data_IF_200503289651
#
_entry.id   IF_200503289651
#
_cell.length_a   1.000
_cell.length_b   1.000
_cell.length_c   1.000
_cell.angle_alpha   90.00
_cell.angle_beta   90.00
_cell.angle_gamma   90.00
#
_symmetry.space_group_name_H-M   'P 1'
#
loop_
_entity.id
_entity.type
_entity.pdbx_description
1 polymer ?
#
# COMPACT_ATOMS: atom_id res chain seq x y z
N UNK A 1 -34.42 -24.12 5.51
CA UNK A 1 -33.07 -24.64 4.97
C UNK A 1 -32.16 -23.12 4.49
N UNK A 2 -31.46 -22.84 5.60
CA UNK A 2 -30.52 -21.57 5.12
C UNK A 2 -29.38 -21.57 4.01
N UNK A 3 -29.58 -20.77 3.31
CA UNK A 3 -28.86 -20.41 1.80
C UNK A 3 -27.93 -20.13 2.52
N UNK A 4 -26.81 -21.10 1.96
CA UNK A 4 -25.51 -21.00 1.57
C UNK A 4 -25.34 -20.03 0.43
N UNK A 5 -24.44 -18.64 0.25
CA UNK A 5 -24.26 -17.96 -0.39
C UNK A 5 -22.85 -18.65 -1.02
N UNK A 6 -22.58 -19.74 -1.91
CA UNK A 6 -21.84 -19.43 -2.80
C UNK A 6 -20.83 -18.22 -3.02
N UNK A 7 -19.66 -18.05 -1.99
CA UNK A 7 -18.58 -17.00 -2.67
C UNK A 7 -17.96 -17.45 -3.81
N UNK A 8 -18.31 -16.62 -4.86
CA UNK A 8 -18.29 -16.38 -6.42
C UNK A 8 -16.46 -16.25 -6.09
N UNK A 9 -15.91 -17.22 -6.03
CA UNK A 9 -14.10 -16.99 -5.95
C UNK A 9 -13.65 -16.70 -7.37
N UNK A 10 -13.47 -15.24 -6.87
CA UNK A 10 -13.02 -14.50 -8.10
C UNK A 10 -11.57 -15.58 -9.10
N UNK A 11 -11.51 -15.45 -10.22
CA UNK A 11 -10.26 -16.26 -10.43
C UNK A 11 -8.80 -15.22 -10.77
N UNK A 12 -9.81 -14.01 -10.38
CA UNK A 12 -8.28 -13.24 -9.96
C UNK A 12 -7.58 -12.97 -8.53
N UNK A 13 -8.19 -13.91 -8.03
CA UNK A 13 -8.08 -13.83 -6.04
C UNK A 13 -6.73 -14.58 -5.92
N UNK A 14 -6.41 -15.92 -6.66
CA UNK A 14 -5.23 -16.97 -6.84
C UNK A 14 -4.27 -16.38 -6.74
N UNK A 15 -3.77 -14.74 -7.11
CA UNK A 15 -2.20 -14.48 -7.83
C UNK A 15 -1.76 -13.24 -6.59
N UNK A 16 -3.00 -12.97 -5.62
CA UNK A 16 -2.49 -11.84 -4.82
C UNK A 16 -1.43 -12.45 -3.51
N UNK A 17 -0.69 -11.32 -3.16
CA UNK A 17 0.00 -11.89 -1.82
C UNK A 17 -0.50 -11.36 -0.58
N UNK A 18 0.10 -11.46 0.35
CA UNK A 18 -1.05 -11.07 1.77
C UNK A 18 0.29 -11.39 3.09
N UNK A 19 0.14 -10.20 3.92
CA UNK A 19 1.52 -10.02 4.60
C UNK A 19 0.94 -10.76 5.75
N UNK A 20 2.18 -11.37 6.18
CA UNK A 20 1.93 -12.13 7.44
C UNK A 20 2.66 -12.25 8.51
N UNK A 21 2.51 -11.78 9.49
CA UNK A 21 3.68 -11.81 10.95
C UNK A 21 4.39 -13.06 10.76
N UNK A 22 3.23 -14.16 11.16
CA UNK A 22 3.86 -15.12 11.88
C UNK A 22 4.08 -16.19 10.79
N UNK A 23 4.12 -15.79 9.31
CA UNK A 23 5.37 -16.70 8.36
C UNK A 23 6.66 -16.32 8.66
N UNK A 24 7.10 -17.65 8.79
CA UNK A 24 8.79 -17.52 9.07
C UNK A 24 9.41 -17.45 7.84
N UNK A 25 8.68 -17.57 6.62
CA UNK A 25 9.15 -17.80 5.05
C UNK A 25 8.10 -17.35 4.49
N UNK A 26 8.49 -16.38 2.82
CA UNK A 26 7.19 -16.45 1.83
C UNK A 26 7.02 -17.98 1.51
N UNK A 27 5.67 -17.81 0.94
CA UNK A 27 5.00 -18.89 0.55
C UNK A 27 4.17 -18.76 -0.43
N UNK A 28 4.44 -19.54 -1.47
CA UNK A 28 3.17 -19.29 -3.11
C UNK A 28 2.84 -21.06 -2.72
N UNK A 29 0.99 -20.54 -3.81
CA UNK A 29 0.49 -21.36 -4.11
C UNK A 29 1.21 -22.70 -5.68
N UNK A 30 2.25 -21.98 -6.25
CA UNK A 30 2.75 -22.33 -7.73
C UNK A 30 3.78 -21.54 -8.01
N UNK A 31 4.23 -21.75 -9.13
CA UNK A 31 5.88 -21.54 -9.00
C UNK A 31 5.46 -20.19 -10.57
N UNK A 32 4.20 -20.08 -11.10
CA UNK A 32 3.86 -19.74 -12.12
C UNK A 32 4.65 -17.98 -12.43
N UNK A 33 4.41 -17.02 -10.69
CA UNK A 33 4.62 -15.83 -10.83
C UNK A 33 6.40 -15.79 -10.43
N UNK A 34 7.12 -16.56 -9.81
CA UNK A 34 8.41 -16.72 -9.43
C UNK A 34 9.21 -17.15 -10.48
N UNK A 35 10.60 -15.95 -10.87
CA UNK A 35 11.57 -16.07 -11.37
C UNK A 35 12.66 -17.16 -10.39
N UNK A 36 13.89 -17.64 -11.08
CA UNK A 36 14.97 -18.00 -10.23
C UNK A 36 14.45 -19.98 -9.67
N UNK A 37 13.65 -20.54 -10.24
CA UNK A 37 12.86 -21.78 -9.59
C UNK A 37 14.09 -22.80 -9.06
N UNK A 38 14.06 -23.25 -8.34
CA UNK A 38 14.75 -24.62 -8.34
C UNK A 38 14.46 -25.60 -7.66
N UNK A 39 14.68 -26.81 -7.31
CA UNK A 39 14.16 -28.16 -6.92
C UNK A 39 14.74 -27.86 -5.36
N UNK A 40 14.16 -28.31 -4.58
CA UNK A 40 14.65 -27.87 -2.88
C UNK A 40 15.65 -28.64 -2.56
N UNK A 41 16.55 -28.18 -2.20
CA UNK A 41 17.78 -29.23 -2.12
C UNK A 41 17.99 -29.55 -0.34
N UNK A 42 19.29 -30.52 -0.02
CA UNK A 42 19.15 -31.37 1.33
C UNK A 42 19.07 -29.95 2.50
N UNK A 43 19.54 -28.60 1.71
CA UNK A 43 20.06 -27.73 2.90
C UNK A 43 18.14 -27.28 3.16
N UNK A 44 17.25 -27.48 2.36
CA UNK A 44 15.66 -26.85 2.22
C UNK A 44 15.12 -27.54 3.18
N UNK A 45 14.19 -27.04 3.77
CA UNK A 45 13.13 -28.23 4.65
C UNK A 45 12.58 -28.89 3.52
N UNK A 46 12.09 -30.06 3.74
CA UNK A 46 11.54 -30.73 2.71
C UNK A 46 9.27 -30.37 2.90
N UNK A 47 9.07 -29.99 3.77
CA UNK A 47 7.92 -29.65 4.43
C UNK A 47 8.18 -28.57 5.84
N UNK A 48 6.84 -27.36 5.68
CA UNK A 48 6.50 -26.81 6.78
C UNK A 48 5.14 -27.08 7.60
N UNK A 49 5.19 -26.68 8.32
CA UNK A 49 4.37 -26.69 9.58
C UNK A 49 4.03 -25.77 9.57
N UNK A 50 2.37 -25.78 9.16
CA UNK A 50 1.79 -24.21 9.41
C UNK A 50 0.56 -24.17 11.03
N UNK A 51 -0.29 -23.26 11.17
CA UNK A 51 -0.78 -22.97 12.24
C UNK A 51 -1.50 -24.05 12.81
N UNK A 52 -2.23 -24.89 11.75
CA UNK A 52 -3.22 -25.59 12.36
C UNK A 52 -2.74 -27.09 12.59
N UNK A 53 -1.08 -27.13 12.60
CA UNK A 53 -0.37 -28.42 13.00
C UNK A 53 0.00 -28.98 11.50
N UNK A 54 -0.47 -28.88 10.29
CA UNK A 54 -0.29 -29.63 9.05
C UNK A 54 1.12 -29.41 8.35
N UNK A 55 1.67 -30.61 7.89
CA UNK A 55 3.06 -30.23 7.11
C UNK A 55 2.23 -30.39 6.12
N UNK A 56 2.85 -29.24 5.15
CA UNK A 56 2.80 -28.64 4.04
C UNK A 56 3.89 -29.09 3.37
N UNK A 57 4.29 -30.07 1.83
CA UNK A 57 5.28 -30.51 1.18
C UNK A 57 5.91 -29.36 0.43
N UNK A 58 7.06 -28.90 0.64
CA UNK A 58 7.50 -27.90 -0.64
C UNK A 58 8.34 -28.65 -1.55
N UNK A 59 7.84 -27.79 -3.07
CA UNK A 59 7.89 -28.80 -4.22
C UNK A 59 8.90 -28.14 -5.03
N UNK A 60 9.20 -26.49 -5.13
CA UNK A 60 9.90 -25.76 -5.46
C UNK A 60 10.50 -24.35 -4.63
N UNK A 61 11.41 -23.67 -5.08
CA UNK A 61 11.76 -22.35 -4.06
C UNK A 61 12.20 -21.57 -5.77
N UNK A 62 11.94 -19.82 -5.43
CA UNK A 62 12.15 -19.40 -5.94
C UNK A 62 12.47 -17.77 -5.66
N UNK A 63 12.27 -16.64 -6.12
CA UNK A 63 12.24 -15.31 -6.07
C UNK A 63 11.05 -14.58 -7.05
N UNK A 64 10.20 -13.79 -5.89
CA UNK A 64 9.42 -12.59 -6.67
C UNK A 64 9.82 -11.74 -6.88
N UNK A 65 9.43 -10.67 -7.59
CA UNK A 65 9.89 -9.08 -7.64
C UNK A 65 8.71 -8.41 -7.88
N UNK A 66 8.66 -7.19 -7.14
CA UNK A 66 7.41 -6.49 -7.20
C UNK A 66 8.00 -4.96 -7.68
N UNK A 67 7.72 -4.32 -8.42
CA UNK A 67 8.27 -3.55 -9.32
C UNK A 67 7.90 -1.97 -8.86
N UNK A 68 7.99 -1.14 -8.34
CA UNK A 68 8.01 0.02 -7.93
C UNK A 68 8.35 1.19 -8.59
N UNK A 69 7.85 2.20 -9.13
CA UNK A 69 8.67 3.59 -9.16
C UNK A 69 10.07 3.85 -8.55
N UNK A 70 10.14 4.20 -7.10
CA UNK A 70 11.50 4.85 -6.95
C UNK A 70 12.23 3.03 -6.31
N UNK A 71 11.54 1.84 -6.46
CA UNK A 71 12.84 0.86 -6.32
C UNK A 71 11.96 -0.51 -6.96
N UNK A 72 12.61 -1.76 -6.95
CA UNK A 72 12.15 -3.27 -6.76
C UNK A 72 12.10 -3.50 -4.85
N UNK A 73 11.37 -4.29 -5.23
CA UNK A 73 11.02 -4.95 -3.66
C UNK A 73 11.34 -6.51 -3.91
N UNK A 74 11.66 -7.12 -3.28
CA UNK A 74 11.95 -8.63 -3.76
C UNK A 74 11.95 -9.67 -2.57
N UNK A 75 11.20 -10.90 -2.96
CA UNK A 75 10.93 -12.20 -2.13
C UNK A 75 11.94 -12.94 -2.71
N UNK A 76 12.91 -13.00 -1.60
CA UNK A 76 13.65 -14.64 -1.49
C UNK A 76 13.64 -15.64 -0.92
N UNK A 77 13.81 -16.43 -1.53
CA UNK A 77 13.70 -18.21 -1.13
C UNK A 77 12.62 -18.36 -0.85
N UNK A 78 11.03 -18.24 -1.39
CA UNK A 78 9.80 -18.12 -1.86
C UNK A 78 9.41 -19.56 -1.61
N UNK A 79 9.05 -20.03 -0.87
CA UNK A 79 8.54 -21.59 -0.47
C UNK A 79 7.29 -22.06 -1.40
N UNK A 80 7.72 -22.92 -2.54
CA UNK A 80 6.16 -23.70 -3.08
C UNK A 80 5.58 -24.36 -2.17
N UNK A 81 4.25 -24.36 -2.05
CA UNK A 81 3.63 -25.61 -1.85
C UNK A 81 2.11 -25.42 -2.51
N UNK A 82 1.52 -26.54 -3.21
CA UNK A 82 0.24 -26.15 -3.95
C UNK A 82 -0.49 -26.38 -2.96
N UNK A 83 -0.60 -26.52 -1.82
CA UNK A 83 -1.37 -27.06 0.05
C UNK A 83 -1.55 -25.87 0.22
N UNK A 84 -1.53 -24.44 0.20
CA UNK A 84 -1.63 -23.13 0.80
C UNK A 84 -2.71 -22.48 -0.41
N UNK A 85 -3.53 -22.04 0.53
CA UNK A 85 -4.91 -21.20 -0.06
C UNK A 85 -4.17 -19.96 -0.60
N UNK A 86 -3.58 -19.34 -0.26
CA UNK A 86 -3.27 -17.60 -0.13
C UNK A 86 -1.66 -17.90 -0.69
N UNK A 87 -0.90 -16.57 -1.34
CA UNK A 87 0.20 -16.39 -0.99
C UNK A 87 0.67 -15.80 -0.19
N UNK A 88 1.95 -15.89 0.61
CA UNK A 88 2.48 -15.31 1.94
C UNK A 88 3.80 -14.33 1.82
N UNK A 89 3.51 -13.14 2.25
CA UNK A 89 4.43 -12.42 2.47
C UNK A 89 5.02 -12.45 3.97
N UNK A 90 6.24 -13.21 4.74
CA UNK A 90 6.64 -12.94 5.74
C UNK A 90 7.03 -11.71 6.09
N UNK A 91 6.53 -11.17 6.93
CA UNK A 91 6.67 -9.39 7.16
C UNK A 91 8.02 -9.05 7.39
N UNK A 92 8.90 -10.38 8.60
CA UNK A 92 10.44 -10.36 9.22
C UNK A 92 11.42 -10.63 7.71
N UNK A 93 10.98 -11.35 7.32
CA UNK A 93 11.82 -11.54 6.08
C UNK A 93 12.17 -10.37 4.86
N UNK A 94 10.94 -10.30 4.43
CA UNK A 94 10.44 -8.80 3.82
C UNK A 94 11.33 -7.64 3.94
N UNK A 95 11.02 -7.15 5.52
CA UNK A 95 11.79 -5.69 5.70
C UNK A 95 13.61 -6.20 5.65
N UNK A 96 13.85 -6.78 5.96
CA UNK A 96 15.74 -7.69 6.04
C UNK A 96 16.09 -7.56 4.61
N UNK A 97 15.15 -8.27 3.40
CA UNK A 97 15.75 -8.43 2.32
C UNK A 97 15.73 -6.86 1.39
N UNK A 98 15.16 -5.98 1.91
CA UNK A 98 14.79 -4.82 1.40
C UNK A 98 15.26 -3.63 2.24
N UNK A 99 15.53 -3.79 3.18
CA UNK A 99 15.81 -2.86 3.89
C UNK A 99 15.17 -1.87 4.36
N UNK A 100 13.62 -2.19 4.58
CA UNK A 100 12.79 -1.48 4.80
C UNK A 100 11.99 -1.74 5.78
N UNK A 101 11.01 -0.45 6.16
CA UNK A 101 10.16 -0.59 7.40
C UNK A 101 8.65 -0.68 6.54
N UNK A 102 7.24 -1.22 7.51
CA UNK A 102 6.57 -1.76 7.66
C UNK A 102 5.42 -1.27 8.30
N UNK A 103 4.99 -0.26 8.31
CA UNK A 103 3.95 0.53 9.02
C UNK A 103 2.17 -0.13 8.77
N UNK A 104 1.42 -0.41 9.72
CA UNK A 104 0.13 -0.89 9.75
C UNK A 104 -0.81 -0.02 10.04
N UNK A 105 -1.76 0.29 9.69
CA UNK A 105 -3.02 1.35 9.40
C UNK A 105 -4.25 0.89 9.65
N UNK A 106 -5.78 1.14 10.04
CA UNK A 106 -6.69 1.28 9.93
C UNK A 106 -7.21 1.16 8.11
N UNK A 107 -6.43 1.56 7.45
CA UNK A 107 -6.49 1.63 5.88
C UNK A 107 -5.92 0.53 4.71
N UNK A 108 -4.29 0.30 5.62
CA UNK A 108 -3.75 -0.73 4.96
C UNK A 108 -2.16 -0.42 5.66
N UNK A 109 -1.28 -1.11 4.60
CA UNK A 109 -0.10 -0.85 5.07
C UNK A 109 0.79 0.03 3.95
N UNK A 110 1.67 0.32 4.85
CA UNK A 110 2.87 1.19 4.21
C UNK A 110 4.42 0.41 3.92
N UNK A 111 5.54 0.86 2.92
CA UNK A 111 6.41 0.04 3.05
C UNK A 111 7.14 1.75 3.34
N UNK A 112 8.37 1.93 4.34
CA UNK A 112 9.03 2.91 4.03
C UNK A 112 10.27 2.44 3.92
N UNK A 113 11.41 3.04 2.89
CA UNK A 113 12.63 2.98 3.08
C UNK A 113 13.49 2.81 4.78
N UNK A 114 14.30 2.41 4.66
CA UNK A 114 14.88 2.22 6.24
C UNK A 114 15.74 3.68 6.64
N UNK A 115 16.54 3.51 5.46
CA UNK A 115 16.97 5.00 5.82
C UNK A 115 16.55 6.18 5.36
N UNK A 116 15.82 6.21 4.83
CA UNK A 116 15.31 8.02 4.02
C UNK A 116 13.91 7.98 4.76
N UNK A 117 12.96 7.22 4.81
CA UNK A 117 11.95 7.36 5.29
C UNK A 117 11.12 7.10 4.86
N UNK A 118 11.25 6.82 3.68
CA UNK A 118 10.58 7.67 1.75
C UNK A 118 9.42 6.31 1.90
N UNK A 119 8.11 6.91 1.61
CA UNK A 119 7.68 5.79 1.16
C UNK A 119 7.65 5.31 -0.05
N UNK A 120 7.75 4.41 -0.25
CA UNK A 120 8.03 3.09 -1.33
C UNK A 120 6.52 2.83 -2.15
N UNK A 121 5.86 2.31 -1.22
CA UNK A 121 4.57 2.03 -1.60
C UNK A 121 3.73 1.91 -0.40
N UNK A 122 2.42 1.92 -1.31
CA UNK A 122 1.17 1.75 -0.19
C UNK A 122 0.27 0.62 -0.65
N UNK A 123 -0.40 -0.48 0.23
CA UNK A 123 -1.48 -0.70 0.39
C UNK A 123 -1.97 -0.70 1.20
N UNK A 124 -3.68 -0.47 0.10
CA UNK A 124 -4.89 -0.24 0.72
C UNK A 124 -5.76 -2.14 1.27
N UNK A 125 -6.08 -2.27 2.54
CA UNK A 125 -6.82 -3.40 2.97
C UNK A 125 -7.97 -3.73 2.28
N UNK A 126 -8.21 -4.75 2.44
CA UNK A 126 -9.34 -5.46 1.81
C UNK A 126 -9.90 -6.17 3.13
N UNK A 127 -11.15 -6.48 3.48
CA UNK A 127 -11.27 -7.16 4.81
C UNK A 127 -10.43 -7.38 5.53
N UNK A 128 -10.15 -8.39 6.29
CA UNK A 128 -9.68 -8.79 7.26
C UNK A 128 -7.95 -8.77 7.10
N UNK A 129 -7.92 -9.08 5.62
CA UNK A 129 -6.62 -9.38 5.30
C UNK A 129 -5.34 -7.93 4.94
N UNK A 130 -4.04 -8.08 5.11
CA UNK A 130 -3.23 -6.89 4.15
C UNK A 130 -3.00 -7.49 2.74
N UNK A 131 -3.79 -7.29 1.70
CA UNK A 131 -3.30 -7.72 0.88
C UNK A 131 -1.79 -6.80 -0.01
N UNK A 132 -1.46 -7.57 -0.32
CA UNK A 132 0.38 -6.88 -0.75
C UNK A 132 0.12 -6.73 -2.68
N UNK A 133 -0.87 -5.68 -2.83
CA UNK A 133 -0.72 -4.97 -4.38
C UNK A 133 0.00 -4.02 -4.51
N UNK A 134 1.42 -4.17 -5.50
CA UNK A 134 1.61 -3.17 -6.38
C UNK A 134 -0.05 -2.62 -6.82
N UNK A 135 -0.62 -1.84 -5.83
CA UNK A 135 -1.75 -0.94 -6.24
C UNK A 135 -0.11 -0.11 -7.88
N UNK A 136 -1.00 -0.33 -9.00
CA UNK A 136 -0.74 -0.08 -9.94
C UNK A 136 -1.06 1.31 -9.44
N UNK A 137 -0.16 2.35 -8.93
CA UNK A 137 -0.25 3.54 -9.01
C UNK A 137 -1.25 4.05 -10.38
N UNK A 138 -2.47 3.22 -9.76
CA UNK A 138 -3.44 4.64 -10.34
C UNK A 138 -2.86 5.75 -9.68
N UNK A 139 -2.04 6.75 -10.28
CA UNK A 139 -1.70 7.53 -9.72
C UNK A 139 -2.86 8.19 -9.12
N UNK A 140 -2.96 8.29 -8.00
CA UNK A 140 -3.82 8.96 -7.36
C UNK A 140 -3.11 10.04 -7.10
N UNK A 141 -2.92 11.14 -8.63
CA UNK A 141 -2.87 12.19 -8.54
C UNK A 141 -3.29 12.72 -7.09
N UNK A 142 -2.97 12.73 -6.04
CA UNK A 142 -2.69 13.53 -4.75
C UNK A 142 -2.46 14.83 -6.31
N UNK A 143 -3.58 15.08 -6.46
CA UNK A 143 -4.42 16.15 -7.40
C UNK A 143 -3.86 17.29 -5.83
N UNK A 144 -2.59 17.49 -5.99
CA UNK A 144 -2.08 18.76 -4.84
C UNK A 144 -3.19 20.15 -5.39
N UNK A 145 -4.55 19.77 -4.63
CA UNK A 145 -5.35 20.52 -4.87
C UNK A 145 -5.30 22.40 -5.31
N UNK A 146 -5.09 22.69 -6.11
CA UNK A 146 -4.76 24.58 -6.58
C UNK A 146 -5.33 25.13 -5.64
N UNK A 147 -4.23 25.74 -4.71
CA UNK A 147 -4.42 26.70 -3.63
C UNK A 147 -6.34 27.57 -3.86
N UNK A 148 -6.57 27.44 -4.82
CA UNK A 148 -8.19 28.28 -4.82
C UNK A 148 -8.99 26.98 -4.77
N UNK A 149 -8.84 25.61 -4.91
CA UNK A 149 -9.78 24.71 -4.45
C UNK A 149 -9.57 24.74 -2.53
N UNK A 150 -8.69 24.91 -2.05
CA UNK A 150 -8.58 24.82 -0.75
C UNK A 150 -9.31 25.96 0.31
N UNK A 151 -8.66 27.58 -0.16
CA UNK A 151 -9.88 28.57 -0.40
C UNK A 151 -10.87 28.67 -0.42
N UNK A 152 -12.08 27.92 -1.56
CA UNK A 152 -12.97 27.83 -1.21
C UNK A 152 -13.62 26.40 -0.57
N UNK A 153 -13.29 25.47 -0.29
CA UNK A 153 -13.36 24.44 0.72
C UNK A 153 -13.31 24.69 2.24
N UNK A 154 -12.89 25.89 2.46
CA UNK A 154 -12.90 26.14 3.90
C UNK A 154 -13.23 27.63 3.82
N UNK A 155 -14.06 27.71 3.35
CA UNK A 155 -15.07 28.65 3.49
C UNK A 155 -14.49 30.34 2.96
N UNK A 156 -13.88 30.31 2.00
CA UNK A 156 -12.76 31.69 1.46
C UNK A 156 -11.79 32.17 2.35
N UNK A 157 -11.60 31.22 2.77
CA UNK A 157 -10.57 32.09 3.66
C UNK A 157 -9.40 32.62 3.41
N UNK A 158 -8.96 33.60 4.06
CA UNK A 158 -8.04 34.92 3.85
C UNK A 158 -6.44 33.98 3.13
N UNK A 159 -5.67 34.71 2.56
CA UNK A 159 -4.49 34.24 1.78
C UNK A 159 -4.02 34.14 3.04
N UNK A 160 -3.36 34.94 3.80
CA UNK A 160 -2.28 34.58 5.33
C UNK A 160 -3.05 33.36 5.83
N UNK A 161 -4.23 33.11 6.52
CA UNK A 161 -4.07 32.04 7.16
C UNK A 161 -4.22 30.69 6.60
N UNK A 162 -4.67 30.69 4.58
CA UNK A 162 -4.18 29.58 4.08
C UNK A 162 -2.45 28.98 3.86
N UNK A 163 -1.93 30.41 3.81
CA UNK A 163 -0.49 29.91 3.53
C UNK A 163 -0.25 29.46 4.78
N UNK A 164 -0.59 29.99 5.95
CA UNK A 164 -0.01 29.16 7.48
C UNK A 164 -0.45 27.82 7.54
N UNK A 165 -1.73 27.38 7.08
CA UNK A 165 -2.41 26.17 6.98
C UNK A 165 -1.14 25.11 5.90
N UNK A 166 -0.71 25.75 4.99
CA UNK A 166 0.36 25.32 4.22
C UNK A 166 2.00 24.97 4.47
N UNK A 167 2.17 26.00 5.10
CA UNK A 167 3.68 26.06 6.30
C UNK A 167 3.58 25.07 7.58
N UNK A 168 2.60 24.81 7.80
CA UNK A 168 1.96 24.15 8.80
C UNK A 168 1.80 22.26 8.19
N UNK A 169 2.16 22.11 7.08
CA UNK A 169 1.68 20.67 6.52
C UNK A 169 0.48 19.94 6.43
N UNK A 170 -0.40 21.08 7.17
CA UNK A 170 -1.98 20.72 7.48
C UNK A 170 -2.67 20.41 5.91
N UNK A 171 -2.60 21.74 4.78
CA UNK A 171 -3.02 21.38 3.75
C UNK A 171 -1.57 20.94 2.49
N UNK A 172 -2.31 19.89 1.67
CA UNK A 172 -0.87 19.86 0.65
C UNK A 172 -1.76 20.82 -0.80
N UNK A 173 -0.96 21.70 -1.17
CA UNK A 173 -1.30 22.26 -2.64
C UNK A 173 -0.01 22.10 -3.21
N UNK A 174 -0.49 22.45 -4.79
CA UNK A 174 0.54 22.47 -6.09
C UNK A 174 0.93 24.21 -5.70
N UNK A 175 2.31 24.53 -5.78
CA UNK A 175 2.70 25.94 -6.25
C UNK A 175 2.08 26.55 -7.39
N UNK A 176 0.73 26.40 -7.29
CA UNK A 176 -0.52 27.45 -8.27
C UNK A 176 -0.31 29.09 -7.57
N UNK A 177 -0.57 29.82 -8.03
CA UNK A 177 -0.23 31.36 -8.00
C UNK A 177 -1.41 31.76 -6.43
N UNK A 178 -1.10 31.86 -5.48
CA UNK A 178 -1.36 32.44 -4.50
C UNK A 178 -2.31 33.86 -4.89
N UNK A 179 -2.16 34.16 -5.93
CA UNK A 179 -2.69 35.22 -6.93
C UNK A 179 -4.36 35.15 -7.27
N UNK A 180 -4.66 34.17 -7.51
CA UNK A 180 -6.33 34.05 -7.96
C UNK A 180 -6.89 35.05 -7.23
N UNK A 181 -7.70 35.24 -8.17
CA UNK A 181 -8.63 36.47 -7.86
C UNK A 181 -10.10 35.55 -7.59
N UNK A 182 -10.63 35.46 -6.36
CA UNK A 182 -11.92 34.85 -6.36
C UNK A 182 -13.13 35.88 -6.32
N UNK A 183 -13.97 35.20 -7.37
CA UNK A 183 -15.18 36.48 -7.37
C UNK A 183 -16.24 36.35 -6.95
N UNK A 184 -16.18 35.35 -5.95
CA UNK A 184 -17.28 35.58 -4.82
C UNK A 184 -16.93 36.40 -3.32
N UNK A 185 -15.52 36.00 -3.71
CA UNK A 185 -14.81 37.15 -2.81
C UNK A 185 -14.44 38.74 -2.58
N UNK A 186 -14.25 38.93 -4.21
CA UNK A 186 -14.62 40.16 -4.14
C UNK A 186 -16.19 40.78 -4.49
N UNK A 187 -16.99 40.22 -4.40
CA UNK A 187 -18.29 40.90 -4.26
C UNK A 187 -18.83 41.19 -3.21
N UNK A 188 -18.19 40.05 -1.92
CA UNK A 188 -18.45 40.68 -0.43
C UNK A 188 -17.77 41.59 0.00
N UNK A 189 -16.54 41.63 -0.50
CA UNK A 189 -15.81 42.39 -0.57
C UNK A 189 -16.17 44.36 -0.29
N UNK A 190 -17.53 44.24 -1.17
CA UNK A 190 -18.02 45.30 -1.28
C UNK A 190 -18.59 45.60 -0.21
N UNK A 191 -19.08 45.16 0.72
CA UNK A 191 -20.10 45.34 1.41
C UNK A 191 -19.37 45.74 3.54
N UNK A 192 -18.19 46.53 3.45
CA UNK A 192 -17.76 46.60 4.97
C UNK A 192 -18.70 47.21 5.18
N UNK A 193 -19.76 47.47 6.09
CA UNK A 193 -20.25 48.48 6.89
C UNK A 193 -19.48 48.89 7.83
N UNK A 194 -19.36 50.19 8.00
CA UNK A 194 -18.54 51.09 8.87
C UNK A 194 -19.04 50.44 10.27
N UNK A 195 -18.42 49.97 10.92
CA UNK A 195 -19.27 50.07 12.73
C UNK A 195 -18.96 51.07 13.08
N UNK A 196 -20.04 52.19 13.41
CA UNK A 196 -19.72 53.15 13.76
C UNK A 196 -19.70 53.08 15.79
#
# INVERSE_FOLDING_TARGET
MPNFNTMTLNPSAESEWYADFDAGSHMAADAGKLSHISSPTLSTPSSIIVGNGALLPIIAIGSHTFSFPCRNLVLNNVLVSPHIIKNLISIHRFTIDNNCSIEFDLFGLSVKDLQTGNMIARCNSSGDLYPFFPSATSASAFLAAPTSLWHRRLGHLGREALSKLISFSVISCNKDDLHHLCHACQLDGHTRLSFG
#
